data_IF_330853883411
#
_entry.id   IF_330853883411
#
_cell.length_a   1.000
_cell.length_b   1.000
_cell.length_c   1.000
_cell.angle_alpha   90.00
_cell.angle_beta   90.00
_cell.angle_gamma   90.00
#
_symmetry.space_group_name_H-M   'P 1'
#
loop_
_entity.id
_entity.type
_entity.pdbx_description
1 polymer ?
#
# COMPACT_ATOMS: atom_id res chain seq x y z
N UNK A 1 -19.26 2.01 2.52
CA UNK A 1 -18.10 2.16 1.68
C UNK A 1 -17.25 1.90 3.19
N UNK A 2 -16.54 1.08 3.50
CA UNK A 2 -15.05 1.04 4.51
C UNK A 2 -14.15 2.08 4.39
N UNK A 3 -14.19 2.89 5.04
CA UNK A 3 -12.95 4.14 5.07
C UNK A 3 -11.64 3.05 5.72
N UNK A 4 -11.17 2.79 5.19
CA UNK A 4 -9.22 2.01 5.94
C UNK A 4 -8.45 3.05 6.05
N UNK A 5 -9.01 3.94 5.62
CA UNK A 5 -7.75 5.32 5.75
C UNK A 5 -8.28 6.17 6.62
N UNK A 6 -7.17 7.04 7.98
CA UNK A 6 -7.59 8.02 8.24
C UNK A 6 -6.07 8.90 8.03
N UNK A 7 -6.37 10.37 7.64
CA UNK A 7 -5.33 11.20 7.88
C UNK A 7 -5.34 12.10 9.21
N UNK A 8 -4.28 11.87 9.82
CA UNK A 8 -4.26 13.06 10.43
C UNK A 8 -3.54 13.91 10.56
N UNK A 9 -2.73 15.53 11.14
CA UNK A 9 -2.09 15.88 10.54
C UNK A 9 -0.81 15.31 10.44
N UNK A 10 0.19 14.44 11.00
CA UNK A 10 1.53 13.94 10.79
C UNK A 10 1.02 12.50 10.68
N UNK A 11 0.10 11.98 10.34
CA UNK A 11 0.32 10.43 10.64
C UNK A 11 -1.00 9.75 10.02
N UNK A 12 -0.59 8.50 9.82
CA UNK A 12 -1.68 7.90 8.60
C UNK A 12 -2.27 6.39 9.29
N UNK A 13 -3.54 6.56 10.15
CA UNK A 13 -3.81 5.64 10.29
C UNK A 13 -4.58 4.62 9.34
N UNK A 14 -4.11 3.00 9.66
CA UNK A 14 -5.03 2.22 8.70
C UNK A 14 -5.91 1.11 9.81
N UNK A 15 -7.06 0.95 8.90
CA UNK A 15 -8.05 0.36 9.72
C UNK A 15 -8.34 -1.12 8.99
N UNK A 16 -9.23 -2.19 9.84
CA UNK A 16 -9.40 -3.35 8.71
C UNK A 16 -8.52 -4.55 8.95
N UNK A 17 -7.41 -4.41 9.80
CA UNK A 17 -6.32 -5.68 10.35
C UNK A 17 -6.12 -5.22 11.30
N UNK A 18 -6.70 -6.04 12.59
CA UNK A 18 -7.16 -5.91 13.65
C UNK A 18 -6.67 -4.61 14.33
N UNK A 19 -5.89 -4.50 15.69
CA UNK A 19 -6.11 -3.07 15.82
C UNK A 19 -5.56 -1.94 14.97
N UNK A 20 -5.90 -1.09 15.01
CA UNK A 20 -5.67 0.26 14.16
C UNK A 20 -3.99 0.68 14.18
N UNK A 21 -3.42 0.43 12.58
CA UNK A 21 -1.89 0.65 12.43
C UNK A 21 -1.48 1.88 11.96
N UNK A 22 -1.06 2.39 13.01
CA UNK A 22 -0.06 4.05 12.60
C UNK A 22 1.35 4.17 11.86
N UNK A 23 0.97 4.36 10.95
CA UNK A 23 1.89 4.87 10.18
C UNK A 23 2.95 6.23 9.82
N UNK A 24 3.94 6.75 10.11
CA UNK A 24 4.68 7.42 9.94
C UNK A 24 5.42 7.16 8.28
N UNK A 25 4.98 8.34 7.24
CA UNK A 25 5.16 7.85 6.01
C UNK A 25 6.32 8.95 5.36
N UNK A 26 6.89 9.16 4.33
CA UNK A 26 7.01 10.10 3.71
C UNK A 26 6.37 10.99 3.03
N UNK A 27 6.45 12.00 3.51
CA UNK A 27 5.42 13.78 2.92
C UNK A 27 5.13 13.19 1.34
N UNK A 28 5.58 12.60 0.51
CA UNK A 28 5.54 12.76 -1.10
C UNK A 28 4.25 11.32 -0.65
N UNK A 29 4.06 10.37 -0.14
CA UNK A 29 3.27 9.28 -0.32
C UNK A 29 2.52 9.64 0.46
N UNK A 30 2.50 10.49 1.76
CA UNK A 30 1.42 10.61 2.48
C UNK A 30 0.26 11.71 1.78
N UNK A 31 1.18 12.77 1.06
CA UNK A 31 0.26 13.61 -0.07
C UNK A 31 -0.59 13.04 -1.09
N UNK A 32 0.18 11.99 -2.21
CA UNK A 32 -0.53 10.91 -2.84
C UNK A 32 -1.88 10.42 -2.08
N UNK A 33 -1.53 9.74 -0.40
CA UNK A 33 -2.80 9.13 -0.02
C UNK A 33 -3.66 9.88 0.04
N UNK A 34 -3.36 11.30 0.86
CA UNK A 34 -5.12 12.20 0.80
C UNK A 34 -5.75 12.42 -0.80
N UNK A 35 -4.80 12.36 -1.38
CA UNK A 35 -5.28 12.12 -3.18
C UNK A 35 -6.28 11.08 -3.77
N UNK A 36 -5.17 9.95 -3.55
CA UNK A 36 -5.64 8.71 -4.36
C UNK A 36 -7.16 8.13 -3.89
N UNK A 37 -7.87 8.23 -4.96
CA UNK A 37 -9.27 7.83 -4.77
C UNK A 37 -8.85 6.02 -5.05
N UNK A 38 -8.40 5.48 -5.39
CA UNK A 38 -8.69 4.07 -5.29
C UNK A 38 -7.68 3.03 -4.08
N UNK A 39 -6.90 4.30 -2.98
CA UNK A 39 -6.31 3.41 -2.12
C UNK A 39 -7.11 2.93 -1.42
N UNK A 40 -8.08 3.34 -1.13
CA UNK A 40 -9.41 2.57 -0.22
C UNK A 40 -10.06 1.24 -0.63
N UNK A 41 -10.09 1.53 -2.43
CA UNK A 41 -10.59 0.11 -2.82
C UNK A 41 -9.32 -0.94 -3.04
N UNK A 42 -8.26 -0.39 -3.12
CA UNK A 42 -7.20 -1.52 -2.97
C UNK A 42 -6.73 -1.97 -1.66
N UNK A 43 -6.82 -0.81 -0.31
CA UNK A 43 -6.97 -2.03 0.86
C UNK A 43 -8.34 -2.77 1.24
N UNK A 44 -9.50 -2.21 0.39
CA UNK A 44 -10.49 -2.90 0.64
C UNK A 44 -10.33 -4.49 0.06
N UNK A 45 -9.84 -4.39 -0.94
CA UNK A 45 -9.69 -5.66 -1.65
C UNK A 45 -8.45 -6.63 -0.75
N UNK A 46 -7.36 -5.97 -0.75
CA UNK A 46 -6.19 -7.02 0.26
C UNK A 46 -6.83 -7.46 1.37
N UNK A 47 -7.20 -6.38 2.46
CA UNK A 47 -8.11 -6.45 3.59
C UNK A 47 -8.96 -7.56 3.82
N UNK A 48 -10.10 -8.08 2.78
CA UNK A 48 -11.03 -8.79 2.98
C UNK A 48 -10.20 -10.10 2.27
N UNK A 49 -9.00 -10.48 1.43
CA UNK A 49 -8.46 -11.74 1.00
C UNK A 49 -8.23 -12.08 2.18
N UNK A 50 -8.98 -13.39 2.23
CA UNK A 50 -8.47 -14.55 3.61
C UNK A 50 -6.87 -14.69 3.44
N UNK A 51 -5.99 -15.11 2.57
CA UNK A 51 -4.32 -15.37 3.13
C UNK A 51 -3.75 -14.00 3.04
N UNK A 52 -4.44 -12.89 2.35
CA UNK A 52 -3.25 -11.45 1.99
C UNK A 52 -3.57 -10.77 3.38
N UNK A 53 -4.77 -10.73 3.75
CA UNK A 53 -4.99 -9.88 5.05
C UNK A 53 -3.87 -10.50 6.10
N UNK A 54 -3.48 -11.96 6.39
CA UNK A 54 -2.60 -11.95 7.12
C UNK A 54 -0.85 -11.46 6.88
N UNK A 55 -0.59 -11.06 5.81
CA UNK A 55 0.65 -10.67 5.38
C UNK A 55 0.65 -9.48 5.95
N UNK A 56 -0.35 -8.21 6.40
CA UNK A 56 -0.37 -6.97 6.34
C UNK A 56 -0.71 -6.57 8.09
N UNK A 57 -0.94 -7.89 8.74
CA UNK A 57 -0.79 -7.67 10.21
C UNK A 57 0.43 -6.82 11.30
N UNK A 58 1.60 -6.43 10.32
CA UNK A 58 2.60 -5.45 11.18
C UNK A 58 2.72 -4.49 9.90
N UNK A 59 2.80 -3.30 11.38
CA UNK A 59 2.14 -1.71 10.51
C UNK A 59 3.82 -1.98 9.45
N UNK A 60 4.91 -2.17 9.50
CA UNK A 60 5.75 -2.10 8.53
C UNK A 60 5.24 -2.84 6.85
N UNK A 61 4.51 -3.98 6.91
CA UNK A 61 4.33 -4.58 5.66
C UNK A 61 3.37 -3.45 4.97
N UNK A 62 2.26 -2.91 5.99
CA UNK A 62 1.46 -1.70 5.51
C UNK A 62 2.20 -0.53 4.54
N UNK A 63 3.28 -0.55 5.65
CA UNK A 63 4.44 0.89 4.97
C UNK A 63 5.03 0.18 3.46
N UNK A 64 5.30 -0.84 3.95
CA UNK A 64 5.65 -1.71 2.38
C UNK A 64 5.22 -1.53 1.32
N UNK A 65 3.60 -1.99 1.63
CA UNK A 65 2.80 -2.01 0.69
C UNK A 65 2.35 -0.86 0.04
N UNK A 66 2.04 -0.07 1.02
CA UNK A 66 2.15 1.79 0.02
C UNK A 66 3.09 2.34 -0.78
N UNK A 67 4.45 1.88 -0.36
CA UNK A 67 5.65 1.84 -0.64
C UNK A 67 5.68 1.72 -2.01
N UNK A 68 5.52 0.52 -2.14
CA UNK A 68 5.28 -0.50 -3.44
C UNK A 68 4.64 0.20 -4.38
N UNK A 69 3.05 0.52 -3.57
CA UNK A 69 2.55 0.96 -4.50
C UNK A 69 2.57 2.40 -5.27
N UNK A 70 3.19 3.10 -4.76
CA UNK A 70 3.45 4.20 -4.96
C UNK A 70 4.90 4.15 -6.07
N UNK A 71 5.40 3.23 -5.89
CA UNK A 71 6.71 2.91 -6.91
C UNK A 71 5.82 2.46 -8.25
N UNK A 72 4.55 1.89 -8.19
CA UNK A 72 4.18 1.20 -9.25
C UNK A 72 3.33 2.69 -9.54
N UNK A 73 2.50 3.46 -8.99
CA UNK A 73 1.85 4.42 -9.71
C UNK A 73 2.85 5.09 -10.91
N UNK A 74 3.72 5.30 -10.16
CA UNK A 74 4.82 6.47 -10.63
C UNK A 74 6.10 5.76 -12.10
N UNK A 75 5.79 4.40 -11.89
CA UNK A 75 5.97 3.49 -13.08
C UNK A 75 7.97 3.21 -12.55
N UNK A 76 8.40 3.48 -11.15
CA UNK A 76 9.47 3.48 -10.96
C UNK A 76 9.83 1.97 -10.15
N UNK A 77 11.15 1.45 -10.73
CA UNK A 77 11.64 0.27 -9.73
C UNK A 77 11.47 -0.09 -8.24
N UNK A 78 11.06 -1.07 -7.82
CA UNK A 78 10.87 -0.84 -6.39
C UNK A 78 12.52 -0.59 -5.76
N UNK A 79 12.87 -1.28 -6.39
CA UNK A 79 14.53 -1.49 -5.38
C UNK A 79 15.04 0.33 -5.59
N UNK A 80 14.38 0.88 -6.88
CA UNK A 80 15.03 2.79 -6.39
C UNK A 80 14.39 3.45 -5.23
N UNK A 81 12.99 2.77 -5.38
CA UNK A 81 11.75 3.63 -4.07
C UNK A 81 12.41 2.92 -2.76
N UNK A 82 12.94 1.58 -3.05
CA UNK A 82 13.15 0.98 -1.53
C UNK A 82 14.48 2.31 -0.92
N UNK A 83 15.46 2.54 -1.81
CA UNK A 83 16.89 2.54 -1.40
C UNK A 83 16.53 4.70 -1.16
N UNK A 84 15.34 5.29 -2.06
CA UNK A 84 15.03 6.32 -1.78
C UNK A 84 14.27 6.91 0.15
N UNK A 85 13.55 5.61 0.55
CA UNK A 85 12.91 5.84 1.87
C UNK A 85 13.70 4.74 2.85
N UNK A 86 14.83 4.41 2.83
CA UNK A 86 15.37 2.93 3.12
C UNK A 86 15.21 2.22 3.76
N UNK A 87 14.20 1.62 3.14
CA UNK A 87 13.80 0.03 3.29
C UNK A 87 14.55 -1.00 2.63
N UNK A 88 14.19 -2.21 3.00
CA UNK A 88 14.77 -3.73 2.62
C UNK A 88 14.00 -3.74 1.12
N UNK A 89 15.35 -3.53 -0.14
CA UNK A 89 14.42 -4.18 -1.50
C UNK A 89 13.62 -5.28 -1.38
N UNK A 90 13.82 -6.13 -0.67
CA UNK A 90 13.23 -7.63 -0.47
C UNK A 90 11.75 -6.84 0.77
N UNK A 91 11.36 -6.09 1.29
CA UNK A 91 10.30 -6.49 1.77
C UNK A 91 8.94 -5.77 0.84
N UNK A 92 9.97 -5.14 -0.30
CA UNK A 92 8.97 -4.97 -1.61
C UNK A 92 8.36 -5.81 -2.28
N UNK A 93 9.57 -6.39 -2.70
CA UNK A 93 9.55 -7.83 -3.96
C UNK A 93 8.83 -8.62 -2.83
N UNK A 94 8.43 -8.58 -1.59
CA UNK A 94 8.21 -9.75 -1.04
C UNK A 94 6.29 -9.59 -0.74
N UNK A 95 6.05 -7.94 -0.89
CA UNK A 95 4.79 -7.94 -1.60
C UNK A 95 4.23 -8.21 -2.61
N UNK A 96 5.28 -8.14 -3.93
CA UNK A 96 4.46 -7.98 -5.05
C UNK A 96 4.58 -9.59 -5.06
N UNK A 97 5.28 -10.34 -5.09
CA UNK A 97 5.18 -12.53 -4.45
C UNK A 97 4.12 -12.34 -4.12
N UNK A 98 3.84 -11.65 -3.15
CA UNK A 98 2.33 -12.32 -2.23
C UNK A 98 0.94 -12.18 -2.99
N UNK A 99 1.22 -10.84 -4.18
CA UNK A 99 -0.02 -10.43 -4.99
C UNK A 99 -0.05 -11.53 -6.06
N UNK A 100 1.33 -11.41 -5.98
CA UNK A 100 1.30 -12.69 -7.34
C UNK A 100 0.68 -14.28 -7.40
N UNK A 101 1.43 -14.82 -6.11
CA UNK A 101 1.43 -15.82 -5.23
C UNK A 101 -0.68 -16.15 -5.20
N UNK A 102 -1.12 -14.91 -4.80
CA UNK A 102 -2.58 -14.85 -4.19
C UNK A 102 -3.70 -14.38 -5.96
N UNK A 103 -3.15 -14.15 -6.91
CA UNK A 103 -3.95 -13.52 -7.90
C UNK A 103 -4.54 -12.51 -8.10
N UNK A 104 -3.88 -11.70 -7.29
CA UNK A 104 -4.39 -10.22 -6.92
C UNK A 104 -3.34 -9.33 -7.78
N UNK A 105 -2.56 -9.75 -8.09
CA UNK A 105 -1.20 -8.64 -8.80
C UNK A 105 -2.10 -7.56 -10.45
N UNK A 106 -2.71 -8.36 -10.66
CA UNK A 106 -3.25 -7.81 -11.96
C UNK A 106 -4.66 -6.83 -11.46
N UNK A 107 -5.67 -6.94 -10.63
CA UNK A 107 -6.54 -6.27 -9.98
C UNK A 107 -5.86 -5.14 -9.48
N UNK A 108 -4.80 -5.46 -8.50
CA UNK A 108 -4.42 -4.11 -8.12
C UNK A 108 -3.52 -3.13 -8.90
N UNK A 109 -2.86 -3.49 -9.46
CA UNK A 109 -2.26 -2.61 -10.61
C UNK A 109 -3.17 -2.04 -11.53
N UNK A 110 -4.63 -2.67 -12.04
CA UNK A 110 -5.37 -2.31 -12.96
C UNK A 110 -6.45 -1.14 -11.86
N UNK A 111 -6.25 -1.05 -10.39
CA UNK A 111 -6.75 -0.05 -9.72
C UNK A 111 -5.40 1.54 -9.58
N UNK A 112 -4.49 0.81 -9.49
CA UNK A 112 -3.13 2.07 -9.52
C UNK A 112 -3.37 2.65 -10.58
N UNK A 113 -3.50 1.84 -11.85
CA UNK A 113 -3.91 2.88 -13.62
C UNK A 113 -4.81 3.63 -13.75
N UNK A 114 -5.63 3.38 -12.82
CA UNK A 114 -6.79 3.87 -12.59
C UNK A 114 -6.66 5.63 -11.86
N UNK A 115 -5.90 5.15 -10.64
CA UNK A 115 -5.41 6.05 -9.88
C UNK A 115 -4.52 7.05 -10.56
N UNK A 116 -3.86 6.64 -11.45
CA UNK A 116 -2.39 7.58 -11.76
C UNK A 116 -3.91 8.41 -13.21
N UNK A 117 -4.43 8.34 -13.37
CA UNK A 117 -5.32 9.15 -14.68
C UNK A 117 -6.44 9.96 -13.89
N UNK A 118 -6.33 9.80 -12.83
CA UNK A 118 -7.33 11.13 -11.53
C UNK A 118 -6.66 11.80 -11.30
#
# INVERSE_FOLDING_TARGET
MDNFISIQTNKIVIYGIGKPKDLILPNEITEWIKKSKALNKILNILVNHQKFKKRLSNPMAIRSLLIYLYAKKNNIAPYIMAKKFNIAPEQLYRIERGLKKDNLYNTIMIEIDLDSLS
#
